data_IF_014733909842
#
_entry.id   IF_014733909842
#
_cell.length_a   1.000
_cell.length_b   1.000
_cell.length_c   1.000
_cell.angle_alpha   90.00
_cell.angle_beta   90.00
_cell.angle_gamma   90.00
#
_symmetry.space_group_name_H-M   'P 1'
#
loop_
_entity.id
_entity.type
_entity.pdbx_description
1 polymer ?
#
# COMPACT_ATOMS: atom_id res chain seq x y z
N UNK A 1 -11.22 7.01 -21.85
CA UNK A 1 -12.23 7.65 -21.16
C UNK A 1 -11.82 6.48 -19.57
N UNK A 2 -11.19 5.01 -19.87
CA UNK A 2 -11.11 3.95 -18.62
C UNK A 2 -9.73 4.56 -17.99
N UNK A 3 -8.56 5.20 -18.63
CA UNK A 3 -7.66 5.48 -17.98
C UNK A 3 -7.36 7.06 -17.06
N UNK A 4 -8.62 7.69 -17.96
CA UNK A 4 -8.86 8.80 -16.66
C UNK A 4 -9.28 8.51 -15.25
N UNK A 5 -10.27 7.82 -15.49
CA UNK A 5 -11.20 7.07 -14.02
C UNK A 5 -10.05 6.23 -13.02
N UNK A 6 -9.10 5.46 -13.68
CA UNK A 6 -8.40 4.36 -13.35
C UNK A 6 -7.37 5.50 -12.63
N UNK A 7 -6.48 6.64 -13.20
CA UNK A 7 -6.22 8.10 -11.67
C UNK A 7 -6.73 8.50 -11.27
N UNK A 8 -7.79 8.84 -11.13
CA UNK A 8 -8.73 9.90 -10.47
C UNK A 8 -8.95 8.37 -9.43
N UNK A 9 -9.46 7.50 -9.37
CA UNK A 9 -9.91 6.54 -8.30
C UNK A 9 -8.82 6.41 -7.41
N UNK A 10 -7.32 5.83 -8.26
CA UNK A 10 -6.29 5.89 -7.60
C UNK A 10 -5.63 7.09 -6.82
N UNK A 11 -5.56 7.96 -7.16
CA UNK A 11 -5.04 9.77 -6.31
C UNK A 11 -6.59 9.70 -5.39
N UNK A 12 -7.94 9.08 -5.48
CA UNK A 12 -8.71 8.85 -4.19
C UNK A 12 -8.73 7.73 -3.66
N UNK A 13 -7.98 6.54 -3.58
CA UNK A 13 -7.98 5.84 -2.54
C UNK A 13 -6.14 5.95 -1.86
N UNK A 14 -5.46 6.63 -3.14
CA UNK A 14 -4.08 7.22 -2.05
C UNK A 14 -4.18 8.27 -1.19
N UNK A 15 -5.05 9.17 -1.54
CA UNK A 15 -5.28 10.29 -0.53
C UNK A 15 -6.18 10.09 0.65
N UNK A 16 -7.27 8.94 0.46
CA UNK A 16 -8.39 8.42 1.14
C UNK A 16 -7.36 8.23 2.62
N UNK A 17 -6.29 6.81 2.45
CA UNK A 17 -5.41 6.26 2.90
C UNK A 17 -4.20 7.04 3.61
N UNK A 18 -3.77 8.34 2.76
CA UNK A 18 -2.58 9.04 3.47
C UNK A 18 -2.95 10.16 4.11
N UNK A 19 -4.30 10.73 3.97
CA UNK A 19 -4.62 11.70 4.73
C UNK A 19 -4.81 11.66 6.40
N UNK A 20 -5.14 10.32 6.73
CA UNK A 20 -5.51 10.57 7.89
C UNK A 20 -3.96 10.24 8.88
N UNK A 21 -3.15 9.84 8.34
CA UNK A 21 -1.87 9.06 8.38
C UNK A 21 -0.92 11.06 9.12
N UNK A 22 -1.28 11.76 8.90
CA UNK A 22 -1.00 13.72 9.01
C UNK A 22 -1.79 14.30 9.62
N UNK A 23 -3.28 14.00 9.30
CA UNK A 23 -3.70 15.16 9.75
C UNK A 23 -4.52 14.98 11.50
N UNK A 24 -3.76 13.12 11.98
CA UNK A 24 -3.73 13.04 13.81
C UNK A 24 -2.70 13.68 14.77
N UNK A 25 -1.75 13.70 13.98
CA UNK A 25 -0.79 14.38 14.41
C UNK A 25 -0.30 15.84 14.84
N UNK A 26 -1.20 16.94 13.98
CA UNK A 26 -1.29 18.36 13.60
C UNK A 26 -2.50 18.88 14.32
N UNK A 27 -3.38 18.55 14.79
CA UNK A 27 -4.62 19.15 15.00
C UNK A 27 -5.32 20.57 13.95
N UNK A 28 -4.75 20.58 12.59
CA UNK A 28 -4.49 21.14 11.77
C UNK A 28 -5.39 20.83 10.28
N UNK A 29 -6.19 21.29 10.14
CA UNK A 29 -6.92 21.39 8.86
C UNK A 29 -5.92 21.30 7.46
N UNK A 30 -5.47 20.60 7.06
CA UNK A 30 -4.70 20.44 5.62
C UNK A 30 -5.16 20.66 4.87
N UNK A 31 -5.74 22.06 4.12
CA UNK A 31 -5.72 22.89 3.39
C UNK A 31 -4.95 21.99 1.96
N UNK A 32 -5.89 21.87 1.22
CA UNK A 32 -5.17 21.23 -0.47
C UNK A 32 -3.79 22.33 -0.87
N UNK A 33 -3.61 23.58 -0.40
CA UNK A 33 -2.87 24.42 -0.34
C UNK A 33 -1.36 24.22 0.44
N UNK A 34 -1.11 22.98 1.31
CA UNK A 34 -0.03 22.68 2.31
C UNK A 34 0.74 21.56 1.49
N UNK A 35 0.34 21.34 0.24
CA UNK A 35 1.05 19.87 -0.35
C UNK A 35 1.41 20.71 -1.53
N UNK A 36 3.16 21.54 -1.46
CA UNK A 36 3.75 21.83 -2.04
C UNK A 36 4.27 20.76 -2.98
N UNK A 37 3.66 19.80 -3.73
CA UNK A 37 3.97 18.73 -4.26
C UNK A 37 4.50 19.37 -5.85
N UNK A 38 5.33 19.74 -6.36
CA UNK A 38 5.89 20.35 -7.07
C UNK A 38 6.34 18.96 -8.21
N UNK A 39 4.89 18.74 -8.36
CA UNK A 39 4.74 17.29 -9.57
C UNK A 39 4.62 18.30 -10.71
N UNK A 40 6.08 18.80 -11.46
CA UNK A 40 6.19 19.02 -13.00
C UNK A 40 5.44 17.61 -13.49
N UNK A 41 4.45 17.97 -14.58
CA UNK A 41 4.24 17.14 -14.89
C UNK A 41 5.08 16.70 -16.18
N UNK A 42 5.89 15.83 -15.77
CA UNK A 42 6.74 14.97 -17.38
C UNK A 42 5.44 14.76 -18.22
N UNK A 43 6.03 16.08 -19.31
CA UNK A 43 5.21 15.42 -20.59
C UNK A 43 5.65 14.28 -20.79
N UNK A 44 4.50 12.97 -20.67
CA UNK A 44 4.28 12.00 -21.36
C UNK A 44 4.11 11.46 -22.60
N UNK A 45 4.73 12.32 -23.67
CA UNK A 45 4.92 12.26 -25.16
C UNK A 45 4.60 10.22 -25.10
N UNK A 46 3.97 9.92 -24.78
CA UNK A 46 3.80 8.04 -25.29
C UNK A 46 3.13 8.09 -26.61
N UNK A 47 4.60 7.41 -27.49
CA UNK A 47 3.99 7.17 -28.78
C UNK A 47 3.07 5.66 -28.66
N UNK A 48 1.62 6.15 -28.89
CA UNK A 48 1.02 4.30 -29.13
C UNK A 48 1.18 4.34 -30.57
N UNK A 49 1.60 3.15 -30.80
CA UNK A 49 1.91 2.15 -31.99
C UNK A 49 0.22 1.90 -32.61
N UNK A 50 0.00 2.49 -33.36
CA UNK A 50 -1.06 2.20 -33.96
C UNK A 50 -1.16 0.65 -34.97
N UNK A 51 -1.48 -0.50 -34.63
CA UNK A 51 -1.41 -1.07 -35.40
C UNK A 51 -2.69 -1.63 -36.53
N UNK A 52 -2.91 -0.73 -37.41
CA UNK A 52 -3.95 -1.17 -38.58
C UNK A 52 -2.60 -2.16 -39.52
N UNK A 53 -2.86 -3.23 -39.17
CA UNK A 53 -2.39 -4.27 -40.35
C UNK A 53 -2.25 -3.93 -41.78
N UNK A 54 -1.28 -4.15 -42.73
CA UNK A 54 -1.62 -4.42 -44.06
C UNK A 54 -0.48 -5.85 -43.59
N UNK A 55 -1.20 -6.68 -44.04
CA UNK A 55 -0.84 -8.12 -44.84
C UNK A 55 0.35 -8.40 -45.00
N UNK A 56 1.53 -8.68 -43.97
CA UNK A 56 2.82 -9.09 -44.81
C UNK A 56 3.07 -10.38 -44.05
N UNK A 57 3.62 -11.73 -44.50
CA UNK A 57 4.55 -12.45 -43.87
C UNK A 57 5.63 -12.09 -43.19
N UNK A 58 5.28 -12.10 -41.56
CA UNK A 58 6.47 -11.59 -40.48
C UNK A 58 7.22 -12.79 -40.51
N UNK A 59 8.41 -12.65 -41.19
CA UNK A 59 9.69 -13.04 -40.42
C UNK A 59 10.15 -12.20 -39.18
N UNK A 60 9.54 -13.01 -38.02
CA UNK A 60 9.69 -12.73 -36.67
C UNK A 60 11.04 -12.67 -36.16
N UNK A 61 11.96 -10.87 -36.63
CA UNK A 61 12.97 -10.65 -36.03
C UNK A 61 13.77 -12.00 -35.03
N UNK A 62 14.69 -12.42 -34.94
CA UNK A 62 15.41 -12.90 -33.87
C UNK A 62 16.62 -12.10 -33.05
N UNK A 63 15.68 -10.99 -32.21
CA UNK A 63 16.11 -10.16 -31.35
C UNK A 63 16.89 -11.04 -30.38
N UNK A 64 18.48 -10.76 -30.27
CA UNK A 64 19.45 -11.34 -29.34
C UNK A 64 18.72 -11.16 -27.88
N UNK A 65 18.93 -12.06 -26.86
CA UNK A 65 18.54 -11.61 -25.10
C UNK A 65 19.29 -10.40 -25.45
N UNK A 66 20.66 -10.17 -25.59
CA UNK A 66 21.27 -9.00 -25.14
C UNK A 66 20.86 -7.79 -25.92
N UNK A 67 19.67 -7.54 -26.42
CA UNK A 67 19.18 -6.48 -27.14
C UNK A 67 18.17 -5.66 -25.75
N UNK A 68 17.63 -6.41 -24.89
CA UNK A 68 16.79 -5.93 -24.14
C UNK A 68 17.69 -6.17 -22.37
N UNK A 69 17.92 -4.90 -21.91
CA UNK A 69 18.74 -4.63 -20.90
C UNK A 69 17.41 -4.96 -19.64
N UNK A 70 17.22 -6.17 -18.78
CA UNK A 70 16.26 -6.02 -18.02
C UNK A 70 15.91 -4.60 -16.98
N UNK A 71 15.01 -3.63 -16.75
CA UNK A 71 15.21 -3.04 -15.72
C UNK A 71 15.74 -3.51 -14.34
N UNK A 72 16.59 -2.58 -13.48
CA UNK A 72 17.09 -2.73 -12.44
C UNK A 72 15.79 -2.32 -11.15
N UNK A 73 14.98 -2.03 -11.72
CA UNK A 73 13.80 -1.94 -10.64
C UNK A 73 12.38 -1.27 -11.40
N UNK A 74 10.92 -2.37 -11.09
CA UNK A 74 10.31 -2.47 -11.64
C UNK A 74 8.60 -2.20 -10.61
N UNK A 75 7.88 -1.84 -11.41
CA UNK A 75 6.37 -1.74 -10.53
C UNK A 75 5.78 -3.03 -9.62
N UNK A 76 6.00 -4.26 -9.88
CA UNK A 76 6.22 -4.84 -9.38
C UNK A 76 6.99 -5.48 -8.11
N UNK A 77 8.64 -4.56 -8.03
CA UNK A 77 9.91 -4.89 -7.37
C UNK A 77 9.23 -3.54 -6.36
N UNK A 78 8.47 -2.40 -6.68
CA UNK A 78 8.37 -1.60 -5.97
C UNK A 78 6.73 -2.42 -5.05
N UNK A 79 6.13 -2.72 -5.10
CA UNK A 79 4.68 -3.04 -4.51
C UNK A 79 5.35 -4.21 -3.49
N UNK A 80 6.20 -5.30 -4.19
CA UNK A 80 6.89 -6.20 -3.01
C UNK A 80 7.72 -6.06 -1.86
N UNK A 81 8.31 -5.05 -2.34
CA UNK A 81 9.35 -4.24 -1.59
C UNK A 81 8.44 -2.92 -0.31
N UNK A 82 7.38 -2.55 -0.96
CA UNK A 82 6.68 -1.73 0.28
C UNK A 82 5.88 -2.66 0.92
N UNK A 83 5.35 -3.95 0.75
CA UNK A 83 5.03 -5.02 1.31
C UNK A 83 5.36 -5.45 2.36
N UNK A 84 6.50 -6.42 1.95
CA UNK A 84 7.94 -6.81 2.72
C UNK A 84 8.29 -5.74 3.88
N UNK A 85 8.58 -4.73 3.78
CA UNK A 85 8.80 -3.77 4.68
C UNK A 85 7.58 -3.33 5.61
N UNK A 86 6.26 -3.46 5.08
CA UNK A 86 5.17 -3.31 5.91
C UNK A 86 5.05 -4.44 6.98
N UNK A 87 5.35 -5.62 6.48
CA UNK A 87 5.18 -7.02 7.41
C UNK A 87 6.65 -6.52 8.82
N UNK A 88 7.45 -6.13 8.16
CA UNK A 88 8.76 -6.13 9.03
C UNK A 88 8.44 -5.06 10.21
N UNK A 89 7.89 -3.96 9.86
CA UNK A 89 7.50 -3.47 10.98
C UNK A 89 6.42 -3.61 11.64
N UNK A 90 5.33 -4.26 11.46
CA UNK A 90 4.28 -5.15 12.22
C UNK A 90 5.05 -5.82 12.70
N UNK A 91 5.81 -6.88 12.65
CA UNK A 91 6.51 -7.93 13.28
C UNK A 91 7.74 -6.88 14.41
N UNK A 92 8.16 -6.20 13.95
CA UNK A 92 9.06 -4.63 15.21
C UNK A 92 8.36 -4.57 15.86
N UNK A 93 6.51 -4.03 15.55
CA UNK A 93 5.72 -3.73 16.44
C UNK A 93 5.12 -5.12 17.34
N UNK A 94 4.95 -5.54 17.11
CA UNK A 94 4.86 -6.95 17.70
C UNK A 94 6.07 -7.20 19.12
N UNK A 95 7.50 -7.15 18.62
CA UNK A 95 8.20 -7.32 19.60
C UNK A 95 8.51 -6.33 20.82
N UNK A 96 8.23 -5.24 19.77
CA UNK A 96 8.37 -3.77 20.87
C UNK A 96 7.14 -3.62 21.52
N UNK A 97 6.30 -4.45 21.86
CA UNK A 97 5.11 -4.17 22.78
C UNK A 97 5.53 -3.74 24.23
N UNK A 98 5.68 -5.39 24.78
CA UNK A 98 6.29 -4.65 26.05
C UNK A 98 7.05 -3.23 26.67
N UNK A 99 7.79 -2.58 26.01
CA UNK A 99 8.41 -0.99 25.75
C UNK A 99 7.16 -0.21 25.87
N UNK A 100 6.17 -0.55 25.78
CA UNK A 100 4.85 0.43 25.21
C UNK A 100 4.26 0.33 26.31
N UNK A 101 3.55 -0.43 27.23
CA UNK A 101 2.70 -0.53 27.63
C UNK A 101 3.19 0.22 29.27
N UNK A 102 2.24 1.09 29.43
CA UNK A 102 2.47 2.30 30.47
C UNK A 102 3.28 3.39 30.20
N UNK A 103 3.98 3.75 28.93
CA UNK A 103 5.08 4.76 29.10
C UNK A 103 3.68 6.13 28.66
N UNK A 104 4.45 7.03 29.44
CA UNK A 104 3.54 8.48 29.47
C UNK A 104 3.81 9.19 27.91
N UNK A 105 4.76 8.27 26.96
CA UNK A 105 4.93 9.34 25.43
C UNK A 105 4.87 8.08 25.16
N UNK A 106 3.71 7.52 24.66
CA UNK A 106 3.11 6.88 23.90
C UNK A 106 4.42 7.19 22.31
N UNK A 107 3.65 7.90 21.54
CA UNK A 107 3.79 8.58 20.08
C UNK A 107 5.82 8.90 20.05
N UNK A 108 6.21 8.47 21.07
CA UNK A 108 7.75 8.42 21.02
C UNK A 108 7.99 7.00 21.05
N UNK A 109 7.24 5.98 21.12
CA UNK A 109 7.66 4.57 21.61
C UNK A 109 8.15 3.84 19.82
N UNK A 110 9.00 2.73 20.34
CA UNK A 110 9.53 1.81 18.95
C UNK A 110 7.80 1.74 18.28
N UNK A 111 7.16 1.35 19.10
CA UNK A 111 5.99 0.51 19.01
C UNK A 111 4.67 1.21 18.15
N UNK A 112 4.66 2.50 18.64
CA UNK A 112 3.85 3.25 17.68
C UNK A 112 4.81 3.49 16.20
N UNK A 113 5.85 3.93 16.61
CA UNK A 113 6.68 4.46 14.58
C UNK A 113 6.49 3.28 14.04
N UNK A 114 6.64 2.13 14.45
CA UNK A 114 6.80 0.86 14.14
C UNK A 114 5.22 0.60 13.36
N UNK A 115 4.54 0.55 14.28
CA UNK A 115 3.17 0.30 13.88
C UNK A 115 2.34 1.40 12.80
N UNK A 116 2.85 2.73 12.95
CA UNK A 116 2.20 3.91 12.22
C UNK A 116 3.18 3.39 10.29
N UNK A 117 4.35 3.60 10.99
CA UNK A 117 5.03 2.83 9.63
C UNK A 117 4.44 1.58 8.88
N UNK A 118 4.25 0.50 9.54
CA UNK A 118 3.54 -0.68 9.09
C UNK A 118 2.39 -0.30 8.29
N UNK A 119 1.64 0.42 8.48
CA UNK A 119 0.17 0.35 8.00
C UNK A 119 0.32 1.26 6.79
N UNK A 120 1.29 2.44 7.15
CA UNK A 120 1.78 3.74 6.18
C UNK A 120 2.00 3.21 4.77
N UNK A 121 3.16 2.20 4.81
CA UNK A 121 3.54 1.34 3.87
C UNK A 121 2.96 -0.03 3.54
N UNK A 122 1.82 -0.56 3.92
CA UNK A 122 1.31 -1.59 3.40
C UNK A 122 0.32 -0.43 3.04
N UNK A 123 -0.46 0.38 3.20
CA UNK A 123 -1.34 1.66 2.42
C UNK A 123 -0.43 1.81 0.81
N UNK A 124 0.62 2.36 0.84
CA UNK A 124 1.87 2.22 -0.34
C UNK A 124 1.55 1.28 -1.27
N UNK A 125 1.72 -0.28 -0.56
CA UNK A 125 1.61 -1.26 -1.07
C UNK A 125 0.64 -2.03 -1.75
N UNK A 126 -0.84 -1.79 -0.90
CA UNK A 126 -1.56 -2.32 -1.54
C UNK A 126 -1.84 -0.96 -3.17
N UNK A 127 -1.73 0.50 -2.73
CA UNK A 127 -1.82 1.48 -3.77
C UNK A 127 -1.03 0.82 -5.02
N UNK A 128 0.20 0.94 -4.67
CA UNK A 128 1.09 0.20 -5.81
C UNK A 128 0.82 -1.07 -6.43
N UNK A 129 0.48 -1.77 -5.76
CA UNK A 129 -0.43 -3.30 -6.30
C UNK A 129 -1.34 -3.19 -7.22
N UNK A 130 -2.48 -2.20 -6.53
CA UNK A 130 -3.60 -1.68 -7.45
C UNK A 130 -3.24 -1.16 -8.94
N UNK A 131 -1.82 -1.00 -9.14
CA UNK A 131 -1.56 0.10 -10.07
C UNK A 131 -0.70 -0.96 -10.82
N UNK A 132 -0.48 -1.24 -10.07
CA UNK A 132 0.74 -2.43 -11.17
C UNK A 132 -0.21 -3.54 -11.98
N UNK A 133 -1.04 -4.18 -10.90
CA UNK A 133 -1.84 -5.46 -11.10
C UNK A 133 -3.48 -4.89 -11.12
N UNK A 134 -3.70 -4.05 -12.06
CA UNK A 134 -5.40 -3.83 -11.78
C UNK A 134 -6.35 -4.78 -13.04
N UNK A 135 -5.36 -4.68 -14.31
CA UNK A 135 -6.33 -5.84 -14.66
C UNK A 135 -5.75 -7.51 -14.84
N UNK A 136 -5.18 -7.33 -13.44
CA UNK A 136 -5.58 -9.05 -12.99
C UNK A 136 -6.78 -9.48 -12.06
N UNK A 137 -7.13 -8.36 -11.49
CA UNK A 137 -8.17 -8.24 -10.95
C UNK A 137 -9.65 -8.40 -11.07
N UNK A 138 -10.76 -9.39 -11.43
CA UNK A 138 -11.61 -9.35 -12.01
C UNK A 138 -12.38 -10.47 -11.00
N UNK A 139 -13.99 -10.07 -10.59
CA UNK A 139 -14.77 -10.46 -9.86
C UNK A 139 -15.52 -11.56 -10.05
N UNK A 140 -15.41 -11.84 -11.82
CA UNK A 140 -16.34 -12.91 -12.36
C UNK A 140 -15.42 -14.07 -12.16
N UNK A 141 -13.99 -13.87 -11.95
CA UNK A 141 -12.94 -15.14 -11.59
C UNK A 141 -13.67 -16.16 -10.28
N UNK A 142 -14.32 -15.01 -9.24
CA UNK A 142 -14.68 -15.44 -7.98
C UNK A 142 -14.17 -14.69 -7.12
N UNK A 143 -14.45 -15.01 -5.85
CA UNK A 143 -14.10 -14.37 -4.47
C UNK A 143 -12.92 -15.32 -3.96
N UNK A 144 -13.03 -16.49 -4.54
CA UNK A 144 -11.67 -17.72 -3.99
C UNK A 144 -10.44 -17.39 -5.44
N UNK A 145 -10.78 -16.73 -6.11
CA UNK A 145 -9.50 -16.47 -7.30
C UNK A 145 -8.36 -16.04 -6.05
N UNK A 146 -7.13 -16.69 -6.38
CA UNK A 146 -6.19 -16.18 -5.65
C UNK A 146 -5.41 -14.97 -6.16
N UNK A 147 -5.73 -13.87 -7.49
CA UNK A 147 -5.34 -12.55 -7.09
C UNK A 147 -6.61 -11.68 -6.81
N UNK A 148 -7.67 -12.00 -6.92
CA UNK A 148 -8.41 -11.43 -5.68
C UNK A 148 -8.51 -11.85 -4.40
N UNK A 149 -8.49 -12.85 -4.30
CA UNK A 149 -7.96 -12.87 -2.59
C UNK A 149 -6.54 -12.03 -2.10
N UNK A 150 -6.22 -12.28 -2.81
CA UNK A 150 -4.02 -11.61 -2.37
C UNK A 150 -4.96 -9.76 -1.84
N UNK A 151 -5.20 -9.08 -2.90
CA UNK A 151 -5.98 -7.83 -3.20
C UNK A 151 -7.34 -7.96 -1.90
N UNK A 152 -8.00 -8.48 -1.36
CA UNK A 152 -9.04 -8.78 -0.39
C UNK A 152 -7.71 -8.91 0.79
N UNK A 153 -7.25 -9.75 0.78
CA UNK A 153 -6.61 -10.02 2.31
C UNK A 153 -5.44 -8.79 2.54
N UNK A 154 -4.61 -8.50 1.60
CA UNK A 154 -3.33 -8.12 1.31
C UNK A 154 -4.77 -6.24 2.23
N UNK A 155 -5.45 -5.91 1.88
CA UNK A 155 -6.31 -4.79 2.06
C UNK A 155 -6.80 -4.67 3.15
N UNK A 156 -7.70 -5.74 3.55
CA UNK A 156 -8.17 -6.18 5.04
C UNK A 156 -6.27 -6.16 6.03
N UNK A 157 -5.22 -6.30 5.54
CA UNK A 157 -4.23 -6.52 6.22
C UNK A 157 -4.18 -4.90 6.67
N UNK A 158 -3.33 -4.12 5.92
CA UNK A 158 -3.79 -2.57 6.29
C UNK A 158 -4.57 -2.10 7.04
N UNK A 159 -6.25 -2.54 6.77
CA UNK A 159 -7.25 -1.77 7.68
C UNK A 159 -7.19 -2.29 9.03
N UNK A 160 -6.96 -3.26 9.22
CA UNK A 160 -6.00 -3.94 10.53
C UNK A 160 -5.23 -3.42 11.14
N UNK A 161 -3.78 -2.93 10.84
CA UNK A 161 -3.08 -2.05 10.97
C UNK A 161 -3.54 -0.75 11.58
N UNK A 162 -3.94 -0.04 10.55
CA UNK A 162 -4.91 1.23 10.58
C UNK A 162 -5.49 1.28 11.55
N UNK A 163 -6.13 0.28 11.91
CA UNK A 163 -7.52 0.18 13.15
C UNK A 163 -6.95 0.32 14.28
N UNK A 164 -5.46 -0.45 14.39
CA UNK A 164 -4.63 -0.85 15.57
C UNK A 164 -3.95 0.14 15.78
N UNK A 165 -3.33 1.26 15.46
CA UNK A 165 -2.81 2.59 15.83
C UNK A 165 -4.06 3.66 16.07
N UNK A 166 -5.43 3.71 15.19
CA UNK A 166 -6.24 4.85 15.25
C UNK A 166 -6.68 4.60 16.61
N UNK A 167 -7.20 3.50 17.42
CA UNK A 167 -7.70 2.66 18.60
C UNK A 167 -6.88 3.42 19.60
N UNK A 168 -5.87 2.48 19.47
CA UNK A 168 -4.43 3.17 20.42
C UNK A 168 -4.34 4.59 20.93
N UNK A 169 -4.26 5.39 19.94
CA UNK A 169 -4.40 6.99 19.59
C UNK A 169 -5.33 7.79 20.31
N UNK A 170 -6.79 6.71 19.79
CA UNK A 170 -7.72 7.25 20.40
C UNK A 170 -8.32 7.05 21.72
N UNK A 171 -7.58 6.01 22.16
CA UNK A 171 -7.74 5.78 23.52
C UNK A 171 -6.63 6.60 24.56
N UNK A 172 -5.03 6.75 23.92
CA UNK A 172 -4.12 7.46 24.83
C UNK A 172 -4.41 8.76 25.04
N UNK A 173 -5.61 9.58 24.00
CA UNK A 173 -6.16 11.51 23.78
C UNK A 173 -7.18 11.07 24.94
N UNK A 174 -7.69 9.58 24.78
CA UNK A 174 -8.88 10.23 26.08
C UNK A 174 -8.56 9.67 27.53
N UNK A 175 -7.93 8.59 27.73
CA UNK A 175 -7.33 7.75 29.14
C UNK A 175 -5.92 7.98 29.79
N UNK A 176 -4.79 9.00 28.47
CA UNK A 176 -3.45 8.81 28.78
C UNK A 176 -2.66 7.84 28.55
N UNK A 177 -3.48 6.74 28.07
CA UNK A 177 -3.11 4.74 28.19
C UNK A 177 -3.85 3.98 27.27
N UNK A 178 -3.25 3.61 26.39
CA UNK A 178 -4.20 2.66 25.12
C UNK A 178 -4.32 1.66 26.30
N UNK A 179 -5.58 0.66 26.14
CA UNK A 179 -5.43 -0.74 26.77
C UNK A 179 -5.12 -1.62 25.42
N UNK A 180 -5.03 -2.60 26.15
CA UNK A 180 -4.17 -4.02 25.66
C UNK A 180 -5.33 -4.53 24.37
N UNK A 181 -6.42 -4.00 24.21
CA UNK A 181 -7.55 -4.64 23.06
C UNK A 181 -7.19 -4.55 21.82
N UNK A 182 -6.66 -3.03 21.87
CA UNK A 182 -6.09 -2.41 20.00
C UNK A 182 -5.20 -3.16 19.28
N UNK A 183 -4.73 -4.13 19.76
CA UNK A 183 -3.67 -4.89 19.51
C UNK A 183 -4.61 -5.99 18.83
N UNK A 184 -5.70 -6.66 18.80
CA UNK A 184 -6.48 -7.91 18.31
C UNK A 184 -6.76 -7.48 16.74
N UNK A 185 -7.34 -5.98 16.12
CA UNK A 185 -7.17 -5.33 14.96
C UNK A 185 -5.91 -5.94 14.44
N UNK A 186 -4.47 -5.16 15.04
CA UNK A 186 -3.48 -5.63 14.70
C UNK A 186 -2.97 -6.91 14.14
N UNK A 187 -3.27 -7.75 14.76
CA UNK A 187 -2.91 -9.27 14.57
C UNK A 187 -4.01 -10.11 14.09
N UNK A 188 -4.85 -9.44 13.88
CA UNK A 188 -6.10 -9.64 12.47
C UNK A 188 -5.55 -9.36 11.10
N UNK A 189 -5.24 -8.21 11.42
CA UNK A 189 -4.40 -7.29 10.25
C UNK A 189 -3.44 -8.09 9.58
N UNK A 190 -2.34 -8.42 10.53
CA UNK A 190 -0.97 -8.80 10.03
C UNK A 190 -1.00 -10.72 9.94
N UNK A 191 -2.04 -11.31 10.21
CA UNK A 191 -2.46 -12.63 9.75
C UNK A 191 -3.09 -12.20 8.30
N UNK A 192 -3.86 -11.17 8.08
CA UNK A 192 -4.79 -11.64 6.74
C UNK A 192 -3.49 -11.25 5.57
N UNK A 193 -2.88 -10.01 6.24
CA UNK A 193 -1.22 -9.72 5.06
C UNK A 193 -0.38 -10.96 5.02
N UNK A 194 -0.45 -11.56 6.12
CA UNK A 194 1.07 -13.10 6.22
C UNK A 194 0.08 -13.96 4.79
N UNK A 195 -1.33 -14.12 4.88
CA UNK A 195 -1.68 -14.93 4.20
C UNK A 195 -2.48 -14.58 2.67
N UNK A 196 -2.13 -13.37 2.39
CA UNK A 196 -1.82 -12.35 1.17
C UNK A 196 -0.98 -12.89 0.33
N UNK A 197 0.07 -12.61 0.93
CA UNK A 197 1.57 -12.89 0.71
C UNK A 197 1.63 -14.50 0.06
N UNK A 198 1.28 -14.92 1.01
CA UNK A 198 1.38 -16.81 1.08
C UNK A 198 1.05 -17.42 -0.28
N UNK A 199 -0.43 -16.63 -0.95
CA UNK A 199 -1.26 -17.35 -1.58
C UNK A 199 -0.51 -17.04 -3.13
N UNK A 200 0.17 -15.41 -3.04
CA UNK A 200 0.51 -15.51 -4.29
C UNK A 200 2.16 -15.47 -4.82
N UNK A 201 3.05 -15.81 -3.89
CA UNK A 201 4.53 -16.34 -3.90
C UNK A 201 4.80 -17.68 -4.16
#
# INVERSE_FOLDING_TARGET
>A
MFRIVRHLMMMLLLLGITMPAQAEETNHDIMFTDLNLNVELLDSSLWVADNRQPTSTTVVPNIPDSAFKKPMFTENDLHMYLGLASMALGVLTAVSADGASGDPDLLNTVHYKASKGAWQLGAAAVGTGLWAHWDDFHLEDGLLDRDNLHVILGTLGVIGYYLAVKDAVDEYNSLGFPSEDHSNAGMLGGAAMLTAIVITW
#
